data_IF_979295858981
#
_entry.id   IF_979295858981
#
_cell.length_a   1.000
_cell.length_b   1.000
_cell.length_c   1.000
_cell.angle_alpha   90.00
_cell.angle_beta   90.00
_cell.angle_gamma   90.00
#
_symmetry.space_group_name_H-M   'P 1'
#
loop_
_entity.id
_entity.type
_entity.pdbx_description
1 polymer ?
#
# COMPACT_ATOMS: atom_id res chain seq x y z
N UNK A 1 7.85 10.58 -12.14
CA UNK A 1 6.75 10.77 -12.96
C UNK A 1 5.96 11.69 -11.73
N UNK A 2 5.18 12.68 -11.48
CA UNK A 2 4.54 13.20 -10.73
C UNK A 2 3.00 14.27 -11.35
N UNK A 3 1.96 14.35 -10.47
CA UNK A 3 0.86 14.71 -10.82
C UNK A 3 1.37 16.74 -10.77
N UNK A 4 0.95 17.22 -11.81
CA UNK A 4 0.66 18.12 -12.49
C UNK A 4 -0.06 19.22 -11.48
N UNK A 5 -0.87 18.98 -11.13
CA UNK A 5 -2.06 19.59 -10.71
C UNK A 5 -2.64 19.34 -9.55
N UNK A 6 -3.37 20.20 -8.96
CA UNK A 6 -3.84 19.77 -7.12
C UNK A 6 -4.97 18.89 -7.47
N UNK A 7 -5.87 18.47 -8.43
CA UNK A 7 -6.68 17.67 -8.29
C UNK A 7 -6.15 16.35 -8.34
N UNK A 8 -4.55 16.18 -9.07
CA UNK A 8 -3.98 15.08 -9.62
C UNK A 8 -3.06 14.53 -8.04
N UNK A 9 -2.36 15.41 -6.99
CA UNK A 9 -1.99 15.27 -5.87
C UNK A 9 -3.15 14.79 -5.02
N UNK A 10 -4.21 15.27 -4.92
CA UNK A 10 -5.18 15.54 -3.82
C UNK A 10 -5.68 13.55 -4.02
N UNK A 11 -5.71 13.15 -5.37
CA UNK A 11 -6.62 12.15 -5.73
C UNK A 11 -4.99 10.95 -5.16
N UNK A 12 -3.63 11.45 -5.24
CA UNK A 12 -2.43 9.97 -4.53
C UNK A 12 -2.85 10.40 -3.18
N UNK A 13 -3.17 11.36 -2.75
CA UNK A 13 -3.11 11.36 -1.00
C UNK A 13 -4.40 10.71 -0.66
N UNK A 14 -5.15 10.42 -1.51
CA UNK A 14 -6.64 10.41 -1.02
C UNK A 14 -6.28 8.44 -1.30
N UNK A 15 -5.83 8.31 -2.20
CA UNK A 15 -5.61 6.50 -2.77
C UNK A 15 -5.01 5.56 -1.55
N UNK A 16 -3.77 6.98 -1.19
CA UNK A 16 -2.76 6.47 -0.35
C UNK A 16 -3.55 6.22 0.79
N UNK A 17 -4.42 7.02 1.27
CA UNK A 17 -5.27 6.57 2.60
C UNK A 17 -5.96 5.61 2.62
N UNK A 18 -6.73 5.17 1.36
CA UNK A 18 -7.29 3.99 1.30
C UNK A 18 -6.64 2.46 1.46
N UNK A 19 -5.08 2.61 0.44
CA UNK A 19 -4.60 1.46 1.00
C UNK A 19 -4.20 1.34 2.29
N UNK A 20 -3.75 2.43 3.20
CA UNK A 20 -3.47 2.68 4.42
C UNK A 20 -4.91 1.74 5.02
N UNK A 21 -6.01 2.21 5.16
CA UNK A 21 -6.89 1.28 5.44
C UNK A 21 -7.65 -0.11 5.24
N UNK A 22 -7.38 0.01 3.81
CA UNK A 22 -6.93 -1.81 3.38
C UNK A 22 -6.22 -2.73 4.26
N UNK A 23 -4.88 -2.49 4.22
CA UNK A 23 -4.20 -2.84 5.30
C UNK A 23 -4.51 -2.83 6.98
N UNK A 24 -5.09 -2.10 7.13
CA UNK A 24 -6.00 -2.39 8.79
C UNK A 24 -7.22 -2.96 8.75
N UNK A 25 -7.53 -3.34 7.62
CA UNK A 25 -9.43 -4.09 7.09
C UNK A 25 -8.07 -5.92 6.86
N UNK A 26 -7.15 -5.99 6.21
CA UNK A 26 -6.34 -7.49 6.08
C UNK A 26 -6.16 -7.76 7.46
N UNK A 27 -5.99 -7.44 8.39
CA UNK A 27 -5.31 -7.63 9.86
C UNK A 27 -6.49 -7.95 11.00
N UNK A 28 -8.10 -7.74 10.14
CA UNK A 28 -9.11 -8.42 10.85
C UNK A 28 -9.16 -9.71 11.14
N UNK A 29 -9.86 -10.38 12.28
CA UNK A 29 -9.03 -11.91 12.17
C UNK A 29 -9.72 -12.78 11.39
N UNK A 30 -11.36 -12.26 10.88
CA UNK A 30 -11.38 -13.01 9.22
C UNK A 30 -10.61 -13.13 8.36
N UNK A 31 -9.61 -12.03 8.17
CA UNK A 31 -8.93 -11.92 7.13
C UNK A 31 -7.22 -12.95 7.64
N UNK A 32 -6.99 -12.36 8.96
CA UNK A 32 -5.42 -12.54 9.16
C UNK A 32 -5.63 -14.04 9.24
N UNK A 33 -6.70 -15.32 9.79
CA UNK A 33 -6.77 -15.75 10.24
C UNK A 33 -5.37 -16.94 11.08
N UNK A 34 -4.85 -16.37 12.10
CA UNK A 34 -3.29 -16.17 13.01
C UNK A 34 -2.53 -16.38 11.81
N UNK A 35 -2.20 -16.10 10.36
CA UNK A 35 -0.99 -15.88 9.85
C UNK A 35 -0.23 -14.73 10.04
N UNK A 36 1.00 -14.74 11.09
CA UNK A 36 1.64 -14.09 11.41
C UNK A 36 2.17 -13.01 9.85
N UNK A 37 2.61 -13.90 9.26
CA UNK A 37 3.51 -12.76 8.22
C UNK A 37 2.53 -11.81 7.43
N UNK A 38 1.17 -12.73 7.19
CA UNK A 38 -0.19 -11.74 6.77
C UNK A 38 -0.25 -10.21 7.25
N UNK A 39 -0.12 -10.90 8.47
CA UNK A 39 -0.39 -9.55 9.69
C UNK A 39 0.68 -8.08 9.51
N UNK A 40 2.00 -9.03 9.67
CA UNK A 40 3.03 -7.90 9.37
C UNK A 40 3.63 -7.08 8.04
N UNK A 41 3.13 -8.17 6.92
CA UNK A 41 2.81 -7.64 5.68
C UNK A 41 1.94 -6.44 5.36
N UNK A 42 0.64 -6.72 6.14
CA UNK A 42 -0.35 -5.88 5.81
C UNK A 42 -0.17 -5.03 6.78
N UNK A 43 0.18 -5.04 8.05
CA UNK A 43 0.67 -4.13 8.80
C UNK A 43 1.75 -2.60 7.98
N UNK A 44 2.88 -3.59 7.17
CA UNK A 44 3.71 -2.67 6.14
C UNK A 44 2.97 -1.94 5.36
N UNK A 45 1.62 -2.14 4.77
CA UNK A 45 0.52 -1.96 3.91
C UNK A 45 0.63 -0.65 4.62
N UNK A 46 -0.05 -0.34 5.77
CA UNK A 46 -0.40 0.35 6.11
C UNK A 46 0.49 1.86 6.23
N UNK A 47 1.31 1.08 6.89
CA UNK A 47 3.08 1.91 6.79
C UNK A 47 3.17 2.43 5.56
N UNK A 48 3.34 2.03 4.45
CA UNK A 48 3.91 2.39 3.55
C UNK A 48 2.83 3.47 2.77
N UNK A 49 1.49 3.25 2.70
CA UNK A 49 0.20 3.95 2.28
C UNK A 49 0.40 5.66 3.23
N UNK A 50 0.90 5.16 4.30
CA UNK A 50 1.14 6.40 5.01
C UNK A 50 1.81 7.56 4.58
N UNK A 51 3.33 6.89 4.07
CA UNK A 51 4.64 7.49 4.16
C UNK A 51 4.25 7.95 2.18
N UNK A 52 3.45 6.99 1.42
CA UNK A 52 3.20 7.65 0.36
C UNK A 52 2.08 9.03 0.19
N UNK A 53 1.28 9.14 1.33
CA UNK A 53 0.26 10.02 1.66
C UNK A 53 0.68 11.38 1.99
N UNK A 54 1.71 10.90 2.84
CA UNK A 54 3.00 12.22 3.49
C UNK A 54 3.33 13.27 2.19
N UNK A 55 4.15 12.14 1.21
CA UNK A 55 4.90 12.48 0.06
C UNK A 55 4.10 13.48 -0.86
N UNK A 56 2.91 12.92 -1.32
CA UNK A 56 1.71 13.72 -2.20
C UNK A 56 0.66 15.04 -1.22
N UNK A 57 1.16 14.99 0.04
CA UNK A 57 0.85 16.25 0.74
C UNK A 57 1.69 17.48 0.90
N UNK A 58 3.38 16.73 1.30
CA UNK A 58 3.98 17.87 0.76
C UNK A 58 4.57 18.31 -0.56
N UNK A 59 3.41 17.18 -2.04
CA UNK A 59 4.12 17.83 -2.87
C UNK A 59 5.52 17.09 -3.77
N UNK A 60 6.18 16.46 -2.96
CA UNK A 60 7.07 16.24 -3.02
C UNK A 60 7.52 14.87 -3.73
N UNK A 61 7.95 15.20 -5.14
CA UNK A 61 7.61 14.05 -6.65
C UNK A 61 8.98 12.67 -5.97
N UNK A 62 9.91 13.43 -5.24
CA UNK A 62 11.52 12.38 -5.43
C UNK A 62 10.60 11.61 -4.60
N UNK A 63 10.58 11.61 -3.20
CA UNK A 63 9.74 11.51 -2.07
C UNK A 63 8.38 10.17 -2.76
N UNK A 64 7.12 10.74 -3.41
CA UNK A 64 6.43 10.07 -3.89
C UNK A 64 7.27 8.91 -4.83
N UNK A 65 8.01 9.22 -5.45
CA UNK A 65 7.95 7.80 -6.41
C UNK A 65 9.01 6.89 -5.65
N UNK A 66 9.96 7.55 -4.52
CA UNK A 66 10.61 6.56 -3.92
C UNK A 66 9.64 5.62 -2.81
N UNK A 67 8.37 6.40 -2.30
CA UNK A 67 7.85 5.71 -1.52
C UNK A 67 6.87 4.56 -2.22
N UNK A 68 6.18 5.37 -3.50
CA UNK A 68 5.60 4.72 -4.24
C UNK A 68 6.23 3.02 -4.78
N UNK A 69 7.62 2.97 -5.05
CA UNK A 69 8.45 1.77 -5.16
C UNK A 69 8.46 1.02 -4.24
N UNK A 70 8.37 1.58 -2.73
CA UNK A 70 8.17 0.89 -1.85
C UNK A 70 7.05 0.43 -1.28
N UNK A 71 5.98 1.06 -1.68
CA UNK A 71 4.31 0.59 -1.43
C UNK A 71 4.41 -0.56 -2.41
N UNK A 72 4.67 -0.50 -3.76
CA UNK A 72 5.18 -1.67 -4.42
C UNK A 72 5.89 -2.62 -3.95
N UNK A 73 6.44 -2.90 -3.68
CA UNK A 73 7.56 -4.01 -2.99
C UNK A 73 6.67 -4.28 -1.79
N UNK A 74 5.95 -4.10 -0.79
CA UNK A 74 5.15 -4.71 -0.07
C UNK A 74 4.06 -5.52 -0.66
N UNK A 75 3.11 -4.93 -1.71
CA UNK A 75 2.52 -5.79 -2.33
C UNK A 75 2.40 -6.65 -3.09
N UNK A 76 3.94 -6.80 -3.42
CA UNK A 76 4.32 -7.86 -4.43
C UNK A 76 4.85 -9.18 -3.24
N UNK A 77 5.55 -8.24 -1.85
CA UNK A 77 5.66 -9.15 -0.51
C UNK A 77 4.66 -10.67 -0.43
N UNK A 78 2.94 -9.92 -0.21
CA UNK A 78 2.13 -10.30 0.15
C UNK A 78 1.48 -11.19 -1.28
N UNK A 79 1.44 -10.79 -1.76
CA UNK A 79 1.20 -11.35 -3.19
C UNK A 79 1.88 -12.62 -3.83
N UNK A 80 3.12 -12.76 -3.76
CA UNK A 80 4.16 -13.81 -4.14
C UNK A 80 3.67 -14.79 -3.02
N UNK A 81 3.26 -15.04 -2.03
CA UNK A 81 2.60 -15.53 -1.22
C UNK A 81 1.55 -16.24 -1.42
N UNK A 82 0.41 -15.24 -1.23
CA UNK A 82 -0.91 -15.43 -1.33
C UNK A 82 -1.78 -15.50 -2.50
N UNK A 83 -0.84 -14.46 -3.69
CA UNK A 83 -1.42 -14.55 -4.79
C UNK A 83 -1.03 -14.88 -5.97
N UNK A 84 -0.27 -16.15 -5.98
CA UNK A 84 -0.23 -16.83 -7.27
C UNK A 84 -1.40 -17.54 -7.68
N UNK A 85 -1.65 -16.50 -9.02
CA UNK A 85 -2.49 -17.14 -9.81
C UNK A 85 -2.91 -18.66 -9.63
N UNK A 86 -4.63 -18.37 -9.30
CA UNK A 86 -4.97 -19.24 -8.92
C UNK A 86 -4.54 -20.90 -9.51
N UNK A 87 -3.98 -21.64 -9.47
CA UNK A 87 -3.23 -23.18 -9.52
C UNK A 87 -4.15 -23.65 -10.50
N UNK A 88 -4.48 -23.07 -11.64
CA UNK A 88 -5.23 -24.11 -12.93
C UNK A 88 -4.80 -25.78 -12.33
N UNK A 89 -5.04 -26.29 -10.93
CA UNK A 89 -5.04 -27.70 -10.56
C UNK A 89 -6.79 -28.24 -10.96
#
# INVERSE_FOLDING_TARGET
>A
MAPTTEAGWDEVRNQAALVSELGNLLMMPHFAQDRPDWTEISRGMVQAGARVRRAAEARDAEALFEQGALLYQVCVSCHQIYWREARVQ
#
